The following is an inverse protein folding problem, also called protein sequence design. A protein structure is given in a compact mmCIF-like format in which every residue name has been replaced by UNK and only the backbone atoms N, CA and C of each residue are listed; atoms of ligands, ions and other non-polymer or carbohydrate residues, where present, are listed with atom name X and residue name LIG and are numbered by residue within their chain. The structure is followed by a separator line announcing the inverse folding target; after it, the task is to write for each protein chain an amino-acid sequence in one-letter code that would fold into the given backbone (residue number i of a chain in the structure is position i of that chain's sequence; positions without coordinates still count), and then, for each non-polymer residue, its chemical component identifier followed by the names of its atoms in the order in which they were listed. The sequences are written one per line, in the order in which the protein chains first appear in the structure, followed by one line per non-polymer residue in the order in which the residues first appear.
data_IF_991904073793
#
_entry.id   IF_991904073793
#
_cell.length_a   1.000
_cell.length_b   1.000
_cell.length_c   1.000
_cell.angle_alpha   90.00
_cell.angle_beta   90.00
_cell.angle_gamma   90.00
#
_symmetry.space_group_name_H-M   'P 1'
#
loop_
_entity.id
_entity.type
_entity.pdbx_description
1 polymer ?
#
# COMPACT_ATOMS: atom_id res chain seq x y z
N UNK A 1 13.86 8.75 0.14
CA UNK A 1 12.61 9.29 1.19
C UNK A 1 11.05 9.35 0.04
N UNK A 2 10.80 8.61 -0.52
CA UNK A 2 9.59 8.96 -1.40
C UNK A 2 8.55 9.43 -0.14
N UNK A 3 7.78 10.44 -0.53
CA UNK A 3 6.93 11.23 0.36
C UNK A 3 5.79 11.51 -0.35
N UNK A 4 4.64 11.50 0.00
CA UNK A 4 3.38 11.42 -0.74
C UNK A 4 2.96 12.67 -0.66
N UNK A 5 2.56 13.05 -2.11
CA UNK A 5 2.39 14.41 -2.58
C UNK A 5 0.79 14.91 -2.68
N UNK A 6 0.38 14.35 -1.92
CA UNK A 6 -1.33 14.45 -1.43
C UNK A 6 -1.42 15.35 -0.72
N UNK A 7 -2.03 16.62 -1.26
CA UNK A 7 -2.61 17.79 -0.55
C UNK A 7 -3.76 17.05 0.99
N UNK A 8 -3.14 16.81 2.13
CA UNK A 8 -4.22 16.27 2.79
C UNK A 8 -5.39 17.93 3.69
N UNK A 9 -5.16 19.17 2.91
CA UNK A 9 -6.34 19.83 2.75
C UNK A 9 -7.44 19.69 1.91
N UNK A 10 -6.86 19.06 1.18
CA UNK A 10 -7.92 19.07 -0.06
C UNK A 10 -9.60 18.32 0.32
N UNK A 11 -10.57 18.57 0.40
CA UNK A 11 -11.98 17.88 0.87
C UNK A 11 -12.18 16.50 -0.13
N UNK A 12 -11.41 16.62 -1.27
CA UNK A 12 -11.57 15.20 -2.26
C UNK A 12 -10.48 14.12 -1.66
N UNK A 13 -9.75 14.54 -1.07
CA UNK A 13 -8.32 13.65 -0.43
C UNK A 13 -9.05 13.23 1.14
N UNK A 14 -9.67 14.29 2.04
CA UNK A 14 -9.83 13.72 2.96
C UNK A 14 -10.79 12.29 2.82
N UNK A 15 -11.38 12.59 1.58
CA UNK A 15 -12.84 11.47 1.54
C UNK A 15 -12.05 10.28 1.30
N UNK A 16 -11.27 10.16 0.68
CA UNK A 16 -10.42 9.42 0.00
C UNK A 16 -10.39 7.84 0.78
N UNK A 17 -11.11 6.84 -0.19
CA UNK A 17 -11.38 5.55 0.54
C UNK A 17 -10.11 4.73 0.27
N UNK A 18 -9.07 5.05 -1.00
CA UNK A 18 -7.55 4.14 -1.08
C UNK A 18 -6.79 5.53 -1.60
N UNK A 19 -5.34 5.12 -1.22
CA UNK A 19 -4.48 5.96 -1.54
C UNK A 19 -2.96 4.86 -1.74
N UNK A 20 -2.64 5.37 -3.12
CA UNK A 20 -1.51 4.81 -4.36
C UNK A 20 -0.59 5.82 -4.55
N UNK A 21 0.60 5.26 -4.23
CA UNK A 21 1.64 5.69 -4.20
C UNK A 21 3.01 5.02 -4.29
N UNK A 22 4.01 5.75 -5.47
CA UNK A 22 5.12 4.66 -5.89
C UNK A 22 6.20 4.92 -4.82
N UNK A 23 6.91 3.53 -4.71
CA UNK A 23 7.97 3.39 -3.44
C UNK A 23 9.07 3.42 -4.98
N UNK A 24 10.41 3.43 -4.52
CA UNK A 24 11.79 3.31 -4.79
C UNK A 24 12.13 1.89 -5.56
N UNK A 25 12.69 1.60 -6.62
CA UNK A 25 13.04 0.26 -6.83
C UNK A 25 13.49 -0.68 -5.36
N UNK A 26 13.01 -1.92 -5.52
CA UNK A 26 12.95 -2.98 -3.90
C UNK A 26 12.78 -2.26 -2.86
N UNK A 27 11.83 -1.47 -2.81
CA UNK A 27 11.66 -0.69 -1.39
C UNK A 27 10.17 -1.13 -1.10
N UNK A 28 9.93 -2.86 -0.63
CA UNK A 28 8.72 -3.47 -0.88
C UNK A 28 7.78 -3.16 0.31
N UNK A 29 8.32 -2.66 1.25
CA UNK A 29 7.36 -2.16 2.64
C UNK A 29 7.21 -1.16 2.88
N UNK A 30 5.84 -0.64 3.29
CA UNK A 30 5.83 0.48 3.87
C UNK A 30 7.10 0.92 4.82
N UNK A 31 7.30 2.00 4.71
CA UNK A 31 8.13 2.98 5.49
C UNK A 31 7.59 3.57 7.29
N UNK A 32 8.20 3.85 8.29
CA UNK A 32 7.78 4.43 9.23
C UNK A 32 7.68 6.12 8.66
N UNK A 33 7.72 6.75 7.82
CA UNK A 33 7.18 7.80 6.89
C UNK A 33 5.90 7.84 6.93
N UNK A 34 5.09 6.83 6.79
CA UNK A 34 4.06 6.10 5.80
C UNK A 34 3.27 6.18 6.95
N UNK A 35 3.41 5.49 8.26
CA UNK A 35 2.89 5.24 9.78
C UNK A 35 2.76 6.97 10.07
N UNK A 36 3.13 7.78 9.54
CA UNK A 36 3.18 9.44 10.39
C UNK A 36 2.19 10.33 9.58
N UNK A 37 2.12 9.83 8.83
CA UNK A 37 0.57 10.49 7.80
C UNK A 37 -0.37 10.09 7.84
N UNK A 38 -0.71 9.01 8.64
CA UNK A 38 -2.02 7.99 8.79
C UNK A 38 -2.67 8.15 10.13
N UNK A 39 -2.36 8.69 11.18
CA UNK A 39 -3.42 8.86 12.32
C UNK A 39 -4.49 9.35 12.15
N UNK A 40 -5.85 8.63 12.77
CA UNK A 40 -7.28 9.14 12.59
C UNK A 40 -7.94 9.02 11.53
N UNK A 41 -7.16 8.62 10.32
CA UNK A 41 -7.78 8.07 8.94
C UNK A 41 -8.07 6.78 8.85
N UNK A 42 -8.71 6.23 8.05
CA UNK A 42 -10.05 4.93 7.93
C UNK A 42 -10.09 4.94 6.17
N UNK A 43 -8.84 3.99 5.88
CA UNK A 43 -8.33 4.32 4.39
C UNK A 43 -7.56 3.01 4.15
N UNK A 44 -7.70 2.50 2.71
CA UNK A 44 -6.57 1.71 2.44
C UNK A 44 -5.48 2.55 1.55
N UNK A 45 -4.27 1.83 2.02
CA UNK A 45 -2.75 2.91 1.80
C UNK A 45 -2.24 1.42 0.70
N UNK A 46 -1.42 1.56 -0.20
CA UNK A 46 -1.02 1.25 -0.97
C UNK A 46 0.17 1.71 -1.31
N UNK A 47 1.63 0.35 -1.71
CA UNK A 47 2.47 0.87 -2.65
C UNK A 47 2.58 0.37 -3.68
N UNK A 48 3.24 0.49 -4.83
CA UNK A 48 3.51 0.26 -6.02
C UNK A 48 5.08 0.40 -6.29
N UNK A 49 5.70 -0.84 -6.29
CA UNK A 49 7.39 -0.55 -6.70
C UNK A 49 7.50 -1.28 -8.02
N UNK A 50 8.44 -1.02 -8.01
CA UNK A 50 9.33 -2.02 -9.62
C UNK A 50 8.52 -1.56 -10.61
N UNK A 51 7.93 -0.13 -10.53
CA UNK A 51 6.88 0.04 -11.79
C UNK A 51 7.02 0.00 -13.27
N UNK A 52 8.51 -0.40 -13.82
CA UNK A 52 9.09 0.28 -15.28
C UNK A 52 9.37 -1.17 -15.46
N UNK A 53 9.14 -2.59 -14.48
CA UNK A 53 9.78 -3.77 -15.11
C UNK A 53 9.27 -4.73 -14.55
N UNK A 54 9.28 -5.37 -13.35
CA UNK A 54 8.44 -6.55 -12.49
C UNK A 54 7.36 -5.79 -11.53
N UNK A 55 6.64 -5.03 -12.00
CA UNK A 55 5.56 -4.51 -11.24
C UNK A 55 4.87 -4.80 -9.82
N UNK A 56 5.15 -4.37 -8.65
CA UNK A 56 4.65 -5.51 -7.23
C UNK A 56 3.48 -4.22 -6.66
N UNK A 57 3.16 -4.77 -6.50
CA UNK A 57 2.45 -3.39 -5.22
C UNK A 57 2.09 -4.75 -3.71
N UNK A 58 1.73 -3.72 -2.52
CA UNK A 58 1.27 -4.15 -1.73
C UNK A 58 0.14 -3.25 -0.79
N UNK A 59 -1.10 -3.94 -0.02
CA UNK A 59 -1.92 -2.77 0.28
C UNK A 59 -1.65 -3.22 1.88
N UNK A 60 -1.92 -2.06 2.68
CA UNK A 60 -2.70 -2.33 4.27
C UNK A 60 -3.97 -1.58 4.27
N UNK A 61 -4.64 -2.02 5.32
CA UNK A 61 -5.96 -1.23 5.22
C UNK A 61 -5.55 -0.80 7.04
N UNK A 62 -5.93 0.36 6.79
CA UNK A 62 -5.41 1.30 7.81
C UNK A 62 -7.36 1.49 9.15
N UNK A 63 -7.12 1.40 10.22
CA UNK A 63 -8.39 1.75 11.07
C UNK A 63 -7.86 2.51 12.05
N UNK A 64 -8.13 3.81 12.12
CA UNK A 64 -7.09 4.44 13.33
C UNK A 64 -5.79 4.57 12.86
N UNK A 65 -4.68 4.14 14.16
CA UNK A 65 -3.66 4.19 14.08
C UNK A 65 -3.07 2.29 13.97
N UNK A 66 -3.72 1.62 13.36
CA UNK A 66 -3.88 0.29 13.45
C UNK A 66 -3.56 -0.05 11.87
N UNK A 67 -2.53 -0.80 11.37
CA UNK A 67 -2.46 -1.47 10.10
C UNK A 67 -3.03 -2.64 10.24
N UNK A 68 -3.40 -3.35 8.99
CA UNK A 68 -3.40 -4.80 8.78
C UNK A 68 -2.98 -4.93 7.08
N UNK A 69 -1.91 -5.66 7.09
CA UNK A 69 -1.28 -6.02 5.58
C UNK A 69 -2.85 -6.86 5.29
N UNK A 70 -3.38 -6.59 3.71
CA UNK A 70 -4.48 -7.21 2.89
C UNK A 70 -4.14 -7.78 1.38
N UNK A 71 -4.40 -9.38 1.03
CA UNK A 71 -4.08 -9.22 -0.53
C UNK A 71 -5.06 -7.87 -0.74
N UNK A 72 -4.32 -7.98 -2.30
CA UNK A 72 -5.04 -7.19 -3.73
C UNK A 72 -6.43 -7.72 -3.54
N UNK A 73 -6.60 -8.68 -3.71
CA UNK A 73 -7.71 -10.01 -3.71
C UNK A 73 -8.85 -9.33 -3.09
N UNK A 74 -8.76 -8.69 -2.34
CA UNK A 74 -10.08 -8.27 -1.53
C UNK A 74 -10.57 -6.97 -1.69
N UNK A 75 -10.01 -5.97 -2.47
CA UNK A 75 -10.52 -4.64 -2.70
C UNK A 75 -10.08 -4.56 -4.49
N UNK A 76 -9.85 -5.35 -5.21
CA UNK A 76 -9.34 -4.93 -6.21
C UNK A 76 -9.28 -6.52 -7.22
N UNK A 77 -9.22 -6.15 -8.61
CA UNK A 77 -8.55 -7.58 -9.50
C UNK A 77 -7.52 -7.00 -9.99
N UNK A 78 -5.90 -7.66 -9.91
CA UNK A 78 -5.10 -7.20 -10.42
C UNK A 78 -4.77 -7.58 -11.76
N UNK A 79 -3.84 -6.66 -12.54
CA UNK A 79 -3.35 -6.77 -13.93
C UNK A 79 -2.56 -7.77 -14.15
N UNK A 80 -2.69 -8.79 -15.21
CA UNK A 80 -1.81 -9.32 -15.26
C UNK A 80 -0.24 -8.92 -15.01
N UNK A 81 0.51 -9.91 -14.04
CA UNK A 81 1.80 -9.49 -14.47
C UNK A 81 2.39 -8.71 -13.47
N UNK A 82 1.14 -8.02 -12.74
CA UNK A 82 1.46 -7.49 -10.80
C UNK A 82 1.67 -8.50 -10.39
N UNK A 83 2.63 -8.66 -9.40
CA UNK A 83 2.68 -9.24 -8.23
C UNK A 83 2.47 -8.48 -6.75
N UNK A 84 1.77 -9.16 -5.82
CA UNK A 84 0.81 -8.74 -4.83
C UNK A 84 1.60 -9.35 -3.75
N UNK A 85 2.40 -8.96 -3.20
CA UNK A 85 3.38 -8.53 -2.07
C UNK A 85 2.85 -9.75 -0.43
N UNK A 86 1.75 -9.21 -0.44
CA UNK A 86 1.26 -10.05 0.78
C UNK A 86 0.44 -11.37 0.18
N UNK A 87 0.48 -11.51 -0.66
CA UNK A 87 0.08 -13.02 -1.36
C UNK A 87 1.26 -13.78 -1.06
N UNK A 88 2.22 -13.50 -1.45
CA UNK A 88 3.95 -13.89 -1.73
C UNK A 88 4.21 -14.07 -0.11
N UNK A 89 3.96 -13.16 0.25
CA UNK A 89 4.11 -13.29 2.13
C UNK A 89 3.28 -14.52 2.72
N UNK A 90 2.29 -14.32 2.24
CA UNK A 90 1.42 -15.47 3.30
C UNK A 90 1.53 -16.53 2.55
N UNK A 91 2.32 -16.66 1.48
CA UNK A 91 2.67 -18.68 0.61
C UNK A 91 4.02 -18.91 1.73
N UNK A 92 4.78 -17.42 1.75
CA UNK A 92 5.87 -18.27 2.55
C UNK A 92 5.96 -18.41 3.94
N UNK A 93 5.20 -17.80 4.35
CA UNK A 93 4.84 -18.09 6.06
C UNK A 93 4.22 -19.88 6.28
N UNK A 94 3.41 -19.86 4.80
CA UNK A 94 2.61 -21.52 4.71
C UNK A 94 3.69 -23.01 4.76
N UNK A 95 4.71 -22.01 4.65
CA UNK A 95 5.93 -23.33 4.21
C UNK A 95 7.14 -23.04 4.84
N UNK A 96 7.05 -22.45 6.12
CA UNK A 96 8.23 -22.51 7.46
C UNK A 96 6.90 -23.34 8.30
#
# INVERSE_FOLDING_TARGET
MAATIADDQLPEYADACIELHTHPPGALNFSGADDIDEPGKSRIFGILVDVHDKPKIRFQCGIYDQFVQIPASWISVLPKGIVDLNEVESLLQMML
#
